data_IF_591844292073
#
_entry.id   IF_591844292073
#
_cell.length_a   1.000
_cell.length_b   1.000
_cell.length_c   1.000
_cell.angle_alpha   90.00
_cell.angle_beta   90.00
_cell.angle_gamma   90.00
#
_symmetry.space_group_name_H-M   'P 1'
#
loop_
_entity.id
_entity.type
_entity.pdbx_description
1 polymer ?
#
# COMPACT_ATOMS: atom_id res chain seq x y z
N UNK A 1 -13.38 -50.88 -31.54
CA UNK A 1 -12.22 -49.58 -31.98
C UNK A 1 -12.99 -48.25 -31.10
N UNK A 2 -12.42 -48.73 -29.42
CA UNK A 2 -13.01 -47.68 -28.49
C UNK A 2 -12.20 -47.22 -27.54
N UNK A 3 -10.89 -46.92 -27.48
CA UNK A 3 -9.97 -46.68 -26.34
C UNK A 3 -9.11 -45.09 -26.42
N UNK A 4 -9.71 -44.09 -27.64
CA UNK A 4 -9.02 -43.27 -28.12
C UNK A 4 -9.24 -41.88 -27.39
N UNK A 5 -10.82 -42.04 -26.76
CA UNK A 5 -11.90 -40.67 -26.34
C UNK A 5 -11.24 -40.37 -25.30
N UNK A 6 -10.44 -41.55 -24.59
CA UNK A 6 -10.10 -41.48 -22.82
C UNK A 6 -9.25 -40.78 -22.94
N UNK A 7 -8.26 -40.89 -23.53
CA UNK A 7 -7.29 -40.21 -23.77
C UNK A 7 -6.67 -38.66 -23.98
N UNK A 8 -8.07 -38.47 -24.78
CA UNK A 8 -8.02 -37.18 -25.11
C UNK A 8 -8.70 -35.81 -24.23
N UNK A 9 -9.34 -36.30 -23.87
CA UNK A 9 -10.77 -35.63 -22.48
C UNK A 9 -9.74 -35.67 -21.31
N UNK A 10 -8.82 -36.65 -20.80
CA UNK A 10 -8.02 -35.86 -19.68
C UNK A 10 -6.69 -34.70 -19.83
N UNK A 11 -6.27 -34.99 -20.87
CA UNK A 11 -5.33 -33.83 -21.42
C UNK A 11 -5.19 -32.70 -21.58
N UNK A 12 -6.78 -32.40 -22.25
CA UNK A 12 -7.49 -31.26 -22.47
C UNK A 12 -8.17 -30.81 -20.85
N UNK A 13 -8.40 -31.59 -20.10
CA UNK A 13 -8.46 -30.95 -18.90
C UNK A 13 -7.60 -30.45 -17.73
N UNK A 14 -6.26 -31.40 -17.68
CA UNK A 14 -4.95 -30.64 -17.61
C UNK A 14 -4.38 -29.76 -18.38
N UNK A 15 -4.32 -29.32 -19.47
CA UNK A 15 -4.06 -28.03 -19.93
C UNK A 15 -5.21 -27.15 -19.63
N UNK A 16 -6.51 -27.43 -19.25
CA UNK A 16 -7.25 -26.21 -18.79
C UNK A 16 -6.92 -25.54 -17.45
N UNK A 17 -6.80 -27.05 -16.05
CA UNK A 17 -6.05 -27.02 -14.85
C UNK A 17 -4.55 -26.07 -14.79
N UNK A 18 -3.37 -26.43 -15.42
CA UNK A 18 -2.10 -25.91 -15.85
C UNK A 18 -2.63 -23.89 -16.86
N UNK A 19 -3.19 -24.11 -17.23
CA UNK A 19 -3.67 -22.41 -17.44
C UNK A 19 -4.43 -21.58 -15.83
N UNK A 20 -5.26 -22.45 -15.56
CA UNK A 20 -6.22 -21.43 -14.42
C UNK A 20 -4.53 -21.59 -13.01
N UNK A 21 -4.03 -22.36 -12.85
CA UNK A 21 -2.66 -22.47 -12.27
C UNK A 21 -1.74 -21.06 -12.80
N UNK A 22 -1.07 -20.93 -13.62
CA UNK A 22 -0.71 -20.33 -14.49
C UNK A 22 -1.12 -19.08 -14.09
N UNK A 23 -2.18 -18.30 -14.40
CA UNK A 23 -3.33 -17.05 -13.83
C UNK A 23 -3.28 -16.87 -12.69
N UNK A 24 -3.15 -18.05 -11.52
CA UNK A 24 -3.24 -17.50 -10.03
C UNK A 24 -1.65 -17.12 -9.61
N UNK A 25 -0.73 -18.09 -10.24
CA UNK A 25 0.44 -17.21 -10.16
C UNK A 25 0.65 -16.47 -10.36
N UNK A 26 0.43 -15.84 -11.62
CA UNK A 26 0.34 -14.79 -12.48
C UNK A 26 -0.08 -13.13 -11.48
N UNK A 27 -1.23 -13.81 -10.86
CA UNK A 27 -2.12 -12.39 -9.58
C UNK A 27 -0.85 -12.46 -8.84
N UNK A 28 -0.17 -13.40 -7.98
CA UNK A 28 0.76 -12.83 -7.28
C UNK A 28 1.90 -12.22 -7.67
N UNK A 29 2.40 -12.69 -9.17
CA UNK A 29 3.66 -11.74 -9.28
C UNK A 29 3.05 -10.35 -10.03
N UNK A 30 1.60 -10.15 -10.10
CA UNK A 30 0.88 -8.76 -9.93
C UNK A 30 1.47 -7.85 -8.56
N UNK A 31 1.36 -8.59 -7.41
CA UNK A 31 1.20 -8.14 -6.17
C UNK A 31 2.30 -7.79 -5.92
N UNK A 32 3.25 -9.01 -6.40
CA UNK A 32 5.08 -8.49 -6.38
C UNK A 32 5.28 -7.32 -6.86
N UNK A 33 5.05 -7.09 -8.10
CA UNK A 33 5.50 -6.00 -9.28
C UNK A 33 4.82 -4.88 -8.37
N UNK A 34 3.23 -4.65 -7.69
CA UNK A 34 2.61 -3.42 -7.75
C UNK A 34 3.19 -3.40 -6.09
N UNK A 35 3.79 -3.70 -5.35
CA UNK A 35 4.45 -3.70 -4.02
C UNK A 35 6.06 -2.86 -4.30
N UNK A 36 6.99 -3.52 -5.34
CA UNK A 36 7.48 -3.22 -5.74
C UNK A 36 7.81 -1.32 -6.27
N UNK A 37 6.54 -1.67 -7.07
CA UNK A 37 6.66 0.33 -6.89
C UNK A 37 6.04 1.15 -6.16
N UNK A 38 5.40 0.59 -5.00
CA UNK A 38 5.22 1.06 -3.55
C UNK A 38 6.52 1.04 -3.35
N UNK A 39 7.74 0.39 -2.88
CA UNK A 39 8.62 0.63 -2.39
C UNK A 39 9.77 1.53 -3.59
N UNK A 40 9.03 1.78 -4.43
CA UNK A 40 9.82 2.68 -5.49
C UNK A 40 9.48 4.17 -5.14
N UNK A 41 8.28 4.67 -5.37
CA UNK A 41 7.53 5.54 -4.97
C UNK A 41 7.95 6.70 -3.52
N UNK A 42 8.05 5.41 -2.51
CA UNK A 42 8.97 5.78 -0.87
C UNK A 42 10.02 6.32 -1.30
N UNK A 43 10.93 5.53 -2.10
CA UNK A 43 12.38 6.08 -2.02
C UNK A 43 12.34 7.19 -2.96
N UNK A 44 11.29 7.43 -3.73
CA UNK A 44 11.95 8.82 -4.66
C UNK A 44 11.17 9.99 -4.13
N UNK A 45 10.11 9.63 -3.44
CA UNK A 45 9.07 10.67 -3.34
C UNK A 45 8.61 10.91 -1.92
N UNK A 46 8.81 11.98 -1.02
CA UNK A 46 9.31 11.81 0.37
C UNK A 46 7.73 11.96 0.96
N UNK A 47 7.05 12.56 -0.01
CA UNK A 47 5.22 12.94 0.34
C UNK A 47 4.63 11.69 0.36
N UNK A 48 4.84 10.66 -0.23
CA UNK A 48 4.67 8.99 -0.47
C UNK A 48 4.82 7.98 0.53
N UNK A 49 5.36 8.73 1.82
CA UNK A 49 6.73 8.09 2.76
C UNK A 49 5.30 7.81 4.02
N UNK A 50 4.34 7.34 3.64
CA UNK A 50 3.20 6.92 5.02
C UNK A 50 3.81 5.23 5.52
N UNK A 51 4.39 5.25 6.92
CA UNK A 51 4.61 3.75 7.59
C UNK A 51 3.41 3.01 7.32
N UNK A 52 2.66 3.40 7.58
CA UNK A 52 1.45 2.83 8.18
C UNK A 52 0.85 2.05 6.71
N UNK A 53 0.84 3.34 6.06
CA UNK A 53 0.32 2.17 4.33
C UNK A 53 1.36 1.69 3.45
N UNK A 54 2.47 1.40 4.29
CA UNK A 54 3.55 0.62 3.91
C UNK A 54 3.86 -0.56 4.95
N UNK A 55 3.53 -0.70 5.67
CA UNK A 55 2.72 -2.22 6.77
C UNK A 55 1.63 -2.87 6.19
N UNK A 56 0.91 -2.06 5.94
CA UNK A 56 -0.83 -2.44 5.43
C UNK A 56 -0.50 -3.07 3.83
N UNK A 57 0.35 -2.30 3.01
CA UNK A 57 0.36 -3.26 1.89
C UNK A 57 1.68 -4.45 1.94
N UNK A 58 2.68 -4.37 3.13
CA UNK A 58 3.27 -5.50 3.09
C UNK A 58 1.95 -6.47 3.61
N UNK A 59 1.50 -6.27 4.76
CA UNK A 59 0.65 -7.58 4.97
C UNK A 59 -0.24 -8.17 3.97
N UNK A 60 -0.66 -7.39 2.90
CA UNK A 60 -1.63 -7.13 1.69
C UNK A 60 -0.71 -8.57 0.93
N UNK A 61 0.77 -7.57 0.12
CA UNK A 61 1.50 -8.96 0.04
C UNK A 61 1.73 -10.17 0.77
N UNK A 62 2.34 -10.44 1.87
CA UNK A 62 2.68 -11.41 2.56
C UNK A 62 1.31 -12.85 2.61
N UNK A 63 -0.34 -12.29 2.81
CA UNK A 63 -1.24 -12.83 2.56
C UNK A 63 -1.43 -13.29 1.60
N UNK A 64 -0.59 -12.75 0.15
CA UNK A 64 -0.66 -13.30 -1.58
C UNK A 64 0.33 -14.47 -1.38
N UNK A 65 1.27 -14.34 -0.58
CA UNK A 65 2.43 -15.05 -0.80
C UNK A 65 2.23 -16.22 -0.41
N UNK A 66 1.77 -16.24 0.56
CA UNK A 66 0.99 -17.65 1.05
C UNK A 66 0.78 -18.93 0.38
N UNK A 67 -0.07 -17.83 -0.38
CA UNK A 67 -0.82 -19.46 -1.52
C UNK A 67 0.17 -20.10 -2.57
N UNK A 68 1.67 -19.21 -3.00
CA UNK A 68 2.53 -19.49 -3.90
C UNK A 68 2.76 -21.00 -3.76
N UNK A 69 3.48 -21.34 -2.89
CA UNK A 69 3.89 -22.44 -2.71
C UNK A 69 3.02 -23.79 -2.99
N UNK A 70 1.68 -23.89 -2.29
CA UNK A 70 0.09 -24.84 -3.19
C UNK A 70 0.43 -24.49 -4.33
N UNK A 71 0.32 -23.77 -5.23
CA UNK A 71 0.20 -23.29 -6.46
C UNK A 71 1.49 -23.73 -7.08
N UNK A 72 2.75 -23.63 -7.17
CA UNK A 72 3.93 -23.99 -7.40
C UNK A 72 3.92 -25.33 -7.89
N UNK A 73 3.45 -26.05 -6.69
CA UNK A 73 3.86 -27.43 -6.17
C UNK A 73 2.62 -28.43 -6.98
N UNK A 74 1.56 -27.34 -7.26
CA UNK A 74 0.21 -28.14 -8.45
C UNK A 74 0.68 -27.62 -9.93
N UNK A 75 1.72 -26.52 -9.74
CA UNK A 75 2.58 -26.50 -10.92
C UNK A 75 3.26 -27.58 -11.37
N UNK A 76 4.64 -28.12 -10.66
CA UNK A 76 5.43 -28.53 -11.10
C UNK A 76 5.20 -30.56 -11.24
N UNK A 77 3.90 -30.56 -10.45
CA UNK A 77 3.67 -31.89 -10.69
C UNK A 77 2.96 -32.25 -11.51
N UNK A 78 2.47 -30.98 -12.66
CA UNK A 78 1.72 -31.15 -14.09
C UNK A 78 3.04 -30.47 -15.22
N UNK A 79 4.25 -29.85 -14.82
CA UNK A 79 5.04 -29.40 -15.43
C UNK A 79 6.81 -29.52 -15.01
N UNK A 80 7.16 -30.28 -15.01
CA UNK A 80 8.32 -30.30 -14.48
C UNK A 80 9.54 -29.03 -14.79
N UNK A 81 9.22 -28.15 -15.80
CA UNK A 81 10.21 -27.72 -16.18
C UNK A 81 9.67 -26.29 -15.49
N UNK A 82 8.34 -26.21 -14.99
CA UNK A 82 8.25 -24.80 -13.82
C UNK A 82 9.22 -24.43 -12.38
N UNK A 83 10.10 -25.57 -11.98
CA UNK A 83 10.76 -25.16 -10.91
C UNK A 83 11.64 -24.64 -10.97
N UNK A 84 12.73 -23.86 -12.14
CA UNK A 84 13.03 -22.54 -11.80
C UNK A 84 12.65 -21.44 -11.57
N UNK A 85 11.74 -21.15 -11.41
CA UNK A 85 10.37 -20.01 -11.93
C UNK A 85 10.73 -20.02 -9.71
N UNK A 86 10.53 -20.61 -9.16
CA UNK A 86 10.01 -20.88 -7.74
C UNK A 86 11.09 -19.84 -7.12
N UNK A 87 12.25 -20.16 -7.77
CA UNK A 87 13.41 -19.09 -7.07
C UNK A 87 13.14 -17.42 -7.70
N UNK A 88 12.79 -17.20 -8.74
CA UNK A 88 12.56 -16.12 -9.30
C UNK A 88 11.56 -15.03 -8.13
N UNK A 89 10.54 -16.02 -7.94
CA UNK A 89 8.92 -15.48 -6.88
C UNK A 89 9.59 -14.77 -5.48
N UNK A 90 10.74 -16.02 -5.39
CA UNK A 90 11.31 -16.40 -3.70
C UNK A 90 12.02 -15.18 -3.31
N UNK A 91 12.70 -14.87 -4.42
CA UNK A 91 13.90 -13.35 -4.55
C UNK A 91 13.09 -12.73 -4.80
N UNK A 92 12.24 -12.36 -5.63
CA UNK A 92 11.50 -10.85 -5.55
C UNK A 92 10.66 -10.68 -4.13
N UNK A 93 9.81 -11.53 -3.68
CA UNK A 93 9.31 -11.46 -2.68
C UNK A 93 10.19 -11.14 -1.31
N UNK A 94 11.25 -11.66 -1.29
CA UNK A 94 12.34 -11.64 -0.02
C UNK A 94 12.99 -10.22 -0.37
N UNK A 95 13.29 -9.90 -1.47
CA UNK A 95 14.18 -8.41 -1.55
C UNK A 95 12.80 -7.42 -1.60
N UNK A 96 11.07 -7.85 -2.03
CA UNK A 96 10.36 -6.82 -1.42
C UNK A 96 10.37 -6.26 0.11
N UNK A 97 10.45 -7.84 1.28
CA UNK A 97 10.14 -8.00 2.23
C UNK A 97 11.28 -7.18 2.93
N UNK A 98 12.76 -7.19 2.44
CA UNK A 98 13.74 -6.66 3.34
C UNK A 98 14.26 -5.21 3.12
N UNK A 99 13.76 -5.13 2.09
CA UNK A 99 13.65 -3.60 1.30
C UNK A 99 12.52 -2.44 2.69
N UNK A 100 11.52 -3.20 2.64
CA UNK A 100 10.33 -2.40 3.53
C UNK A 100 10.39 -2.84 4.89
N UNK A 101 10.74 -3.53 5.54
CA UNK A 101 11.44 -3.96 7.04
C UNK A 101 12.63 -2.77 7.01
N UNK A 102 13.44 -2.60 6.20
CA UNK A 102 14.48 -1.54 6.51
C UNK A 102 14.09 -0.25 6.21
N UNK A 103 13.17 0.40 5.41
CA UNK A 103 12.20 1.71 5.24
C UNK A 103 11.54 1.86 6.60
N UNK A 104 10.51 0.75 7.20
CA UNK A 104 9.98 1.00 8.88
C UNK A 104 10.44 0.90 9.87
N UNK A 105 11.86 0.33 9.79
CA UNK A 105 13.10 0.91 10.69
C UNK A 105 13.78 2.62 10.16
N UNK A 106 13.83 2.54 9.38
CA UNK A 106 14.45 3.84 9.06
C UNK A 106 13.27 4.78 9.63
N UNK A 107 11.84 4.88 9.28
CA UNK A 107 11.07 5.70 9.57
C UNK A 107 10.72 5.64 11.29
N UNK A 108 11.20 4.91 11.96
CA UNK A 108 10.75 4.40 13.11
C UNK A 108 11.93 4.84 14.12
N UNK A 109 13.27 5.82 13.76
CA UNK A 109 14.26 6.23 14.09
C UNK A 109 14.49 7.55 13.88
N UNK A 110 13.49 8.12 13.25
CA UNK A 110 13.23 9.40 13.34
C UNK A 110 12.54 9.80 14.55
N UNK A 111 13.28 10.61 15.34
CA UNK A 111 12.72 11.45 16.40
C UNK A 111 11.11 12.09 15.95
N UNK A 112 10.27 12.09 16.59
CA UNK A 112 9.62 12.82 16.24
C UNK A 112 10.18 14.39 16.36
N UNK A 113 9.99 15.26 15.37
CA UNK A 113 10.71 16.21 15.36
C UNK A 113 9.45 16.71 16.25
N UNK A 114 10.41 17.27 17.44
CA UNK A 114 10.24 18.34 18.23
C UNK A 114 9.70 19.86 17.15
N UNK A 115 8.07 19.57 17.70
CA UNK A 115 7.86 20.96 16.99
C UNK A 115 8.89 22.02 17.23
N UNK A 116 10.22 22.26 16.71
CA UNK A 116 10.78 23.31 16.96
C UNK A 116 9.57 24.69 17.11
N UNK A 117 9.16 25.30 17.93
CA UNK A 117 8.10 26.73 17.63
C UNK A 117 8.64 26.50 16.64
N UNK A 118 7.77 27.34 15.43
CA UNK A 118 8.07 28.07 14.80
C UNK A 118 7.81 29.10 15.39
N UNK A 119 9.26 29.84 15.24
CA UNK A 119 9.43 31.31 15.44
C UNK A 119 8.58 31.77 14.29
N UNK A 120 7.37 32.46 14.25
CA UNK A 120 6.71 33.17 13.40
C UNK A 120 7.53 34.66 13.69
N UNK A 121 8.58 34.21 12.65
CA UNK A 121 8.68 35.99 12.28
C UNK A 121 7.46 36.74 12.01
N UNK A 122 7.23 37.58 13.17
CA UNK A 122 5.85 38.64 13.03
C UNK A 122 6.21 39.35 11.03
N UNK A 123 5.57 39.63 10.46
CA UNK A 123 5.17 40.66 9.92
C UNK A 123 5.07 41.70 11.14
N UNK A 124 5.82 42.47 11.74
CA UNK A 124 5.38 43.67 11.92
C UNK A 124 4.45 44.73 11.17
N UNK A 125 3.20 44.32 10.60
CA UNK A 125 2.75 45.46 10.35
C UNK A 125 1.29 46.04 11.34
N UNK A 126 2.33 47.08 11.82
CA UNK A 126 1.35 47.90 12.95
C UNK A 126 0.32 48.83 12.32
N UNK A 127 -0.75 47.72 11.87
CA UNK A 127 -2.37 48.21 11.39
C UNK A 127 -3.22 48.85 12.77
N UNK A 128 -2.88 49.84 13.53
CA UNK A 128 -4.18 50.55 14.22
C UNK A 128 -5.80 50.86 13.14
N UNK A 129 -6.10 49.58 14.11
CA UNK A 129 -7.69 49.86 13.13
C UNK A 129 -8.48 51.35 14.07
N UNK A 130 -9.14 51.89 13.31
CA UNK A 130 -9.80 53.16 14.02
C UNK A 130 -10.53 52.47 14.86
N UNK A 131 -10.75 53.09 16.02
CA UNK A 131 -11.46 52.86 17.00
C UNK A 131 -12.72 53.14 17.14
N UNK A 132 -14.02 52.48 16.87
CA UNK A 132 -14.94 52.63 16.98
C UNK A 132 -15.90 52.32 18.11
N UNK A 133 -16.24 53.73 18.30
CA UNK A 133 -16.52 53.93 19.95
C UNK A 133 -18.27 53.28 19.95
N UNK A 134 -18.07 52.26 20.18
CA UNK A 134 -20.16 51.61 20.93
C UNK A 134 -20.99 52.51 21.10
N UNK A 135 -22.38 52.65 20.45
CA UNK A 135 -23.29 53.24 21.63
C UNK A 135 -23.45 52.69 22.87
N UNK A 136 -22.95 53.00 23.75
CA UNK A 136 -23.57 52.78 25.38
C UNK A 136 -24.98 52.42 25.35
N UNK A 137 -25.90 51.32 25.60
CA UNK A 137 -26.99 50.88 25.73
C UNK A 137 -27.16 51.19 27.02
N UNK A 138 -27.80 52.26 27.80
CA UNK A 138 -28.12 52.63 29.30
C UNK A 138 -29.58 52.13 29.70
N UNK A 139 -30.21 50.76 28.99
CA UNK A 139 -31.01 50.01 29.18
C UNK A 139 -32.46 50.32 29.81
N UNK A 140 -32.62 51.51 29.40
CA UNK A 140 -33.75 52.00 29.89
C UNK A 140 -35.13 51.39 29.10
N UNK A 141 -35.70 51.25 29.66
CA UNK A 141 -37.24 50.51 29.02
C UNK A 141 -38.12 51.93 28.61
N UNK A 142 -38.00 52.58 27.19
CA UNK A 142 -39.13 53.33 26.65
C UNK A 142 -40.72 52.96 27.16
N UNK A 143 -40.96 53.27 27.94
CA UNK A 143 -42.52 53.09 28.47
C UNK A 143 -43.05 54.00 27.74
N UNK A 144 -43.48 53.29 26.84
CA UNK A 144 -44.49 54.17 25.91
C UNK A 144 -46.01 54.30 26.70
N UNK A 145 -46.41 56.22 27.12
CA UNK A 145 -47.33 56.05 27.60
C UNK A 145 -48.24 56.81 26.60
N UNK A 146 -49.50 56.72 26.45
CA UNK A 146 -50.38 56.93 25.58
C UNK A 146 -50.39 58.36 25.61
#
# INVERSE_FOLDING_TARGET
>A
MSNNVSCSKHEETLAKLKRSLHRKRGSIKTFITNFMRILSDWETDPDSRDPDYLEASLETLQRNFIRFDDLQDQLEKIDLTEDTKRIEYEESYNKAVGKTRRFLREAAKVPPHVFAPITRMQPSLLVTLPQISLPKFDGLPIYRLY
#
